data_IF_352020107129
#
_entry.id   IF_352020107129
#
_cell.length_a   1.000
_cell.length_b   1.000
_cell.length_c   1.000
_cell.angle_alpha   90.00
_cell.angle_beta   90.00
_cell.angle_gamma   90.00
#
_symmetry.space_group_name_H-M   'P 1'
#
loop_
_entity.id
_entity.type
_entity.pdbx_description
1 polymer ?
#
# COMPACT_ATOMS: atom_id res chain seq x y z
N UNK A 1 31.49 13.71 4.09
CA UNK A 1 31.00 12.82 3.33
C UNK A 1 30.00 12.16 3.61
N UNK A 2 30.11 11.73 4.33
CA UNK A 2 29.08 10.47 5.52
C UNK A 2 27.70 10.76 5.47
N UNK A 3 27.58 12.18 6.01
CA UNK A 3 25.80 12.33 5.29
C UNK A 3 25.47 12.46 4.47
N UNK A 4 26.10 12.54 3.08
CA UNK A 4 25.48 12.85 1.74
C UNK A 4 25.03 11.37 1.39
N UNK A 5 26.28 10.36 1.95
CA UNK A 5 26.41 9.16 1.44
C UNK A 5 24.97 8.32 1.63
N UNK A 6 24.60 8.92 3.15
CA UNK A 6 23.28 7.98 3.88
C UNK A 6 22.23 8.68 3.35
N UNK A 7 22.28 10.53 3.00
CA UNK A 7 21.22 11.30 2.44
C UNK A 7 20.55 10.43 1.05
N UNK A 8 21.60 10.22 0.41
CA UNK A 8 21.88 9.77 -1.56
C UNK A 8 21.16 8.52 -1.12
N UNK A 9 21.18 7.26 -0.17
CA UNK A 9 20.82 5.89 -0.29
C UNK A 9 19.55 5.98 0.12
N UNK A 10 19.28 6.75 1.01
CA UNK A 10 17.42 7.43 1.62
C UNK A 10 16.74 7.94 0.39
N UNK A 11 17.27 8.58 -0.33
CA UNK A 11 16.32 9.22 -1.39
C UNK A 11 16.53 8.06 -2.52
N UNK A 12 17.40 7.32 -2.82
CA UNK A 12 17.66 5.83 -3.96
C UNK A 12 16.20 5.12 -3.15
N UNK A 13 16.33 5.11 -1.71
CA UNK A 13 15.60 3.37 -1.38
C UNK A 13 14.08 4.08 -1.15
N UNK A 14 13.59 5.65 -1.09
CA UNK A 14 12.41 6.16 -1.35
C UNK A 14 11.85 6.26 -2.81
N UNK A 15 13.01 6.01 -3.87
CA UNK A 15 12.56 6.34 -5.00
C UNK A 15 11.59 4.57 -5.53
N UNK A 16 12.04 3.77 -4.64
CA UNK A 16 11.50 2.00 -5.43
C UNK A 16 10.56 1.86 -4.28
N UNK A 17 9.83 2.36 -3.35
CA UNK A 17 8.64 2.29 -2.60
C UNK A 17 7.15 2.40 -3.64
N UNK A 18 6.23 1.98 -3.51
CA UNK A 18 4.92 2.15 -3.51
C UNK A 18 4.27 3.07 -3.35
N UNK A 19 4.06 4.25 -3.71
CA UNK A 19 3.60 5.41 -3.36
C UNK A 19 2.64 5.67 -2.71
N UNK A 20 2.16 4.80 -1.53
CA UNK A 20 1.11 4.61 -1.08
C UNK A 20 0.94 6.37 -0.34
N UNK A 21 -0.87 6.93 -0.72
CA UNK A 21 -1.15 7.91 -0.04
C UNK A 21 -1.99 7.58 1.42
N UNK A 22 -1.41 6.51 1.91
CA UNK A 22 -2.18 6.57 3.46
C UNK A 22 -3.63 6.80 3.67
N UNK A 23 -4.35 6.61 2.71
CA UNK A 23 -5.95 6.85 2.52
C UNK A 23 -7.02 6.03 3.82
N UNK A 24 -6.04 4.97 4.09
CA UNK A 24 -6.90 3.46 4.13
C UNK A 24 -7.94 2.71 3.56
N UNK A 25 -8.27 3.11 2.31
CA UNK A 25 -9.22 2.07 1.45
C UNK A 25 -9.36 1.15 1.35
N UNK A 26 -7.77 0.64 1.33
CA UNK A 26 -7.44 -0.72 1.29
C UNK A 26 -7.74 -1.70 2.29
N UNK A 27 -7.75 -1.07 3.46
CA UNK A 27 -7.98 -1.52 4.94
C UNK A 27 -9.59 -1.13 4.92
N UNK A 28 -10.46 -0.42 4.50
CA UNK A 28 -11.88 -0.43 4.36
C UNK A 28 -12.76 -1.58 3.52
N UNK A 29 -11.68 -2.45 2.92
CA UNK A 29 -12.05 -2.92 1.45
C UNK A 29 -11.38 -4.39 1.38
N UNK A 30 -11.39 -5.12 2.47
CA UNK A 30 -11.01 -6.35 2.68
C UNK A 30 -11.41 -7.25 2.36
N UNK A 31 -12.84 -7.36 1.85
CA UNK A 31 -14.21 -8.25 1.79
C UNK A 31 -13.56 -8.99 0.37
N UNK A 32 -14.10 -10.58 0.72
CA UNK A 32 -13.45 -11.36 -0.50
C UNK A 32 -11.74 -12.00 -0.76
N UNK A 33 -11.15 -11.10 0.41
CA UNK A 33 -9.52 -11.22 0.26
C UNK A 33 -9.29 -12.68 0.72
N UNK A 34 -8.96 -13.72 0.51
CA UNK A 34 -8.95 -15.10 1.48
C UNK A 34 -7.85 -14.76 2.84
N UNK A 35 -6.72 -14.51 2.11
CA UNK A 35 -5.59 -14.34 3.08
C UNK A 35 -6.10 -13.13 4.22
N UNK A 36 -7.12 -11.89 3.96
CA UNK A 36 -7.78 -11.33 5.29
C UNK A 36 -9.05 -11.81 5.87
N UNK A 37 -9.24 -12.78 5.50
CA UNK A 37 -10.69 -13.18 6.32
C UNK A 37 -10.34 -13.51 7.57
N UNK A 38 -8.98 -13.73 8.50
CA UNK A 38 -8.74 -13.42 10.25
C UNK A 38 -8.67 -11.85 10.27
N UNK A 39 -8.58 -11.42 8.99
CA UNK A 39 -8.78 -9.40 9.67
C UNK A 39 -9.59 -8.36 9.47
N UNK A 40 -10.70 -9.10 9.12
CA UNK A 40 -12.19 -8.62 8.98
C UNK A 40 -13.11 -8.38 10.00
N UNK A 41 -13.40 -7.47 10.62
CA UNK A 41 -14.44 -7.15 11.58
C UNK A 41 -15.97 -7.64 11.24
N UNK A 42 -16.10 -7.98 10.41
CA UNK A 42 -17.51 -9.15 9.87
C UNK A 42 -18.02 -7.61 8.97
N UNK A 43 -17.65 -6.79 8.19
CA UNK A 43 -18.11 -5.39 7.40
C UNK A 43 -17.36 -5.74 6.53
N UNK A 44 -16.04 -6.48 6.08
CA UNK A 44 -15.16 -5.62 4.86
C UNK A 44 -14.81 -4.66 5.46
N UNK A 45 -13.97 -4.23 6.52
CA UNK A 45 -13.05 -3.40 7.16
C UNK A 45 -12.15 -4.48 8.48
N UNK A 46 -11.03 -3.80 8.29
CA UNK A 46 -10.16 -4.67 8.47
C UNK A 46 -9.95 -3.66 10.59
N UNK A 47 -10.36 -5.26 10.85
CA UNK A 47 -10.28 -4.78 12.49
C UNK A 47 -8.73 -3.98 13.19
N UNK A 48 -7.95 -3.90 12.64
CA UNK A 48 -6.88 -2.81 13.17
C UNK A 48 -7.01 -1.84 12.43
N UNK A 49 -7.77 -1.20 11.87
CA UNK A 49 -7.50 -0.02 10.79
C UNK A 49 -8.38 0.62 12.20
N UNK A 50 -7.44 2.21 12.34
CA UNK A 50 -7.34 3.37 13.18
C UNK A 50 -8.89 4.01 12.70
N UNK A 51 -9.42 3.87 13.32
CA UNK A 51 -10.83 4.83 12.44
C UNK A 51 -10.52 6.00 12.79
N UNK A 52 -10.40 7.13 13.58
CA UNK A 52 -9.37 8.99 13.53
C UNK A 52 -8.51 9.22 12.70
N UNK A 53 -7.33 7.99 11.85
CA UNK A 53 -6.06 8.26 11.62
C UNK A 53 -6.37 7.73 10.19
N UNK A 54 -7.08 6.74 10.09
CA UNK A 54 -7.14 5.80 8.71
C UNK A 54 -5.69 4.97 8.74
N UNK A 55 -4.88 4.76 9.68
CA UNK A 55 -3.48 4.35 9.75
C UNK A 55 -4.20 2.98 10.41
N UNK A 56 -3.18 2.21 9.78
CA UNK A 56 -2.92 0.44 10.53
C UNK A 56 -2.66 0.36 11.75
N UNK A 57 -3.28 -0.01 12.72
CA UNK A 57 -2.57 -0.51 14.35
C UNK A 57 -1.49 -1.13 14.47
N UNK A 58 -1.08 -1.95 13.30
CA UNK A 58 -0.29 -3.25 13.20
C UNK A 58 0.66 -2.67 12.16
N UNK A 59 0.96 -1.49 11.51
CA UNK A 59 1.74 -0.97 10.76
C UNK A 59 3.17 -2.11 10.07
N UNK A 60 3.88 -2.15 11.20
CA UNK A 60 4.81 -2.59 11.40
C UNK A 60 4.64 -4.53 11.29
N UNK A 61 3.23 -4.78 11.96
CA UNK A 61 3.60 -6.32 11.80
C UNK A 61 2.35 -6.92 10.92
N UNK A 62 2.00 -6.20 9.88
CA UNK A 62 0.86 -6.04 8.40
C UNK A 62 1.52 -7.28 8.15
N UNK A 63 0.14 -8.24 7.33
CA UNK A 63 0.22 -9.48 7.03
C UNK A 63 1.30 -9.16 5.36
N UNK A 64 1.45 -10.43 4.70
CA UNK A 64 2.71 -9.65 4.08
C UNK A 64 2.20 -9.15 2.52
N UNK A 65 0.29 -9.89 2.20
CA UNK A 65 -0.10 -9.39 1.39
C UNK A 65 -0.51 -7.75 1.51
N UNK A 66 -0.54 -6.91 2.67
CA UNK A 66 -0.69 -5.28 2.61
C UNK A 66 0.42 -4.78 2.65
N UNK A 67 2.03 -5.51 2.17
CA UNK A 67 3.16 -4.72 1.87
C UNK A 67 3.74 -5.21 0.98
N UNK A 68 3.53 -4.35 0.07
CA UNK A 68 3.42 -3.82 -1.87
C UNK A 68 4.63 -4.54 -2.28
N UNK A 69 5.36 -3.49 -1.62
CA UNK A 69 6.95 -3.69 -1.55
C UNK A 69 7.99 -5.32 -1.64
N UNK A 70 7.51 -5.99 -0.48
CA UNK A 70 7.50 -7.26 -0.15
C UNK A 70 6.81 -8.39 -0.51
N UNK A 71 5.58 -8.24 -0.92
CA UNK A 71 5.17 -9.06 -1.76
C UNK A 71 5.59 -9.61 -3.19
N UNK A 72 5.63 -8.20 -3.43
CA UNK A 72 6.32 -8.23 -5.11
C UNK A 72 7.88 -9.03 -4.95
N UNK A 73 8.74 -9.06 -4.00
CA UNK A 73 9.80 -9.66 -3.70
C UNK A 73 9.57 -11.06 -3.40
N UNK A 74 9.16 -11.90 -2.52
CA UNK A 74 9.03 -12.67 -1.97
C UNK A 74 7.76 -13.72 -3.04
N UNK A 75 6.94 -13.25 -3.69
CA UNK A 75 5.48 -13.92 -4.86
C UNK A 75 5.91 -13.50 -6.06
N UNK A 76 5.53 -12.45 -6.13
CA UNK A 76 5.50 -11.30 -8.11
C UNK A 76 7.10 -11.27 -8.52
N UNK A 77 8.19 -11.66 -7.89
CA UNK A 77 9.20 -11.17 -8.20
C UNK A 77 9.47 -11.59 -9.80
N UNK A 78 9.23 -12.58 -10.60
CA UNK A 78 8.81 -12.66 -11.63
C UNK A 78 7.90 -11.11 -12.73
N UNK A 79 7.20 -10.66 -12.12
CA UNK A 79 6.52 -9.56 -12.64
C UNK A 79 7.71 -8.61 -12.43
N UNK A 80 7.50 -7.40 -13.64
CA UNK A 80 8.41 -6.24 -13.34
C UNK A 80 8.18 -5.20 -12.37
N UNK A 81 8.53 -4.65 -11.64
CA UNK A 81 8.62 -4.06 -10.45
C UNK A 81 7.42 -2.71 -10.65
N UNK A 82 7.79 -2.10 -12.40
CA UNK A 82 6.72 -1.06 -12.64
C UNK A 82 5.42 -1.40 -12.63
N UNK A 83 5.30 -2.68 -14.01
CA UNK A 83 4.16 -3.02 -14.18
C UNK A 83 2.90 -3.44 -12.65
N UNK A 84 3.84 -3.93 -11.70
CA UNK A 84 3.39 -4.56 -10.65
C UNK A 84 2.80 -3.42 -9.90
N UNK A 85 3.45 -2.16 -9.88
CA UNK A 85 2.99 -0.96 -9.34
C UNK A 85 2.03 -0.40 -10.07
N UNK A 86 2.16 -0.70 -11.34
CA UNK A 86 1.28 0.24 -12.32
C UNK A 86 -0.09 -0.39 -12.04
N UNK A 87 -0.47 -1.99 -12.03
CA UNK A 87 -1.73 -2.56 -11.56
C UNK A 87 -2.55 -2.52 -10.06
N UNK A 88 -1.19 -2.07 -9.01
CA UNK A 88 -1.57 -1.67 -7.20
C UNK A 88 -2.24 -0.25 -7.63
N UNK A 89 -1.67 0.86 -8.35
CA UNK A 89 -1.91 2.03 -8.59
C UNK A 89 -3.71 2.40 -8.96
N UNK A 90 -3.69 1.46 -10.32
CA UNK A 90 -4.72 1.47 -10.63
C UNK A 90 -6.35 1.19 -10.19
N UNK A 91 -6.00 -0.47 -9.00
CA UNK A 91 -7.13 -0.80 -7.89
C UNK A 91 -7.43 0.09 -6.54
N UNK A 92 -5.85 1.12 -6.80
CA UNK A 92 -5.97 2.52 -5.41
C UNK A 92 -6.65 3.42 -5.98
N UNK A 93 -6.61 3.60 -7.00
CA UNK A 93 -7.60 4.81 -7.38
C UNK A 93 -8.84 4.22 -7.86
N UNK A 94 -8.83 3.31 -8.18
CA UNK A 94 -10.32 3.08 -8.89
C UNK A 94 -11.10 2.50 -7.16
N UNK A 95 -10.57 2.38 -6.38
CA UNK A 95 -11.02 2.04 -5.08
C UNK A 95 -11.66 3.74 -5.06
N UNK A 96 -10.27 4.80 -4.63
CA UNK A 96 -10.45 6.06 -4.29
C UNK A 96 -11.58 6.67 -5.14
N UNK A 97 -12.17 6.98 -6.31
CA UNK A 97 -12.64 7.03 -7.02
C UNK A 97 -13.75 6.97 -6.43
N UNK A 98 -14.43 5.76 -6.49
CA UNK A 98 -15.57 4.79 -5.69
C UNK A 98 -16.15 5.59 -4.84
N UNK A 99 -14.98 5.85 -3.71
CA UNK A 99 -15.47 6.58 -2.39
C UNK A 99 -15.09 7.74 -2.42
N UNK A 100 -14.73 8.46 -3.79
CA UNK A 100 -15.00 9.86 -3.84
C UNK A 100 -13.67 10.86 -3.22
N UNK A 101 -12.84 9.94 -3.56
CA UNK A 101 -11.38 10.61 -2.38
C UNK A 101 -10.96 11.69 -3.82
N UNK A 102 -10.35 12.84 -3.33
CA UNK A 102 -9.97 13.95 -4.13
C UNK A 102 -8.74 13.53 -5.12
N UNK A 103 -8.88 14.25 -6.50
CA UNK A 103 -7.73 13.82 -7.00
C UNK A 103 -6.70 14.10 -6.82
N UNK A 104 -6.07 14.83 -5.76
CA UNK A 104 -4.91 15.01 -5.29
C UNK A 104 -4.62 13.44 -4.22
N UNK A 105 -5.29 12.35 -3.89
CA UNK A 105 -4.76 10.92 -3.48
C UNK A 105 -4.66 10.10 -4.52
N UNK A 106 -4.48 10.86 -6.16
CA UNK A 106 -4.07 9.43 -6.36
C UNK A 106 -3.00 9.22 -6.44
N UNK A 107 -2.38 7.66 -6.86
CA UNK A 107 -1.19 7.25 -7.02
C UNK A 107 -0.82 7.45 -8.26
N UNK A 108 0.40 8.31 -8.75
CA UNK A 108 1.15 8.29 -10.26
C UNK A 108 2.84 7.41 -9.46
N UNK A 109 2.67 6.60 -10.76
CA UNK A 109 3.66 5.73 -10.88
C UNK A 109 4.97 6.50 -12.21
N UNK A 110 5.64 7.32 -11.15
CA UNK A 110 6.54 7.93 -12.24
C UNK A 110 8.26 7.30 -12.19
N UNK A 111 8.35 5.71 -11.97
CA UNK A 111 9.01 5.13 -11.85
C UNK A 111 9.80 4.36 -13.28
#
# INVERSE_FOLDING_TARGET
MKKRAWENQKSEQLLHRFPCTSCGLCCKNIAGIIELIGFDAGNGVCKFLDSETNLCKIYESRPLICRIDEVHKKIYSHIPLKEFYTKNAEVCNALQETNHMDISFRVIINQ
#
